data_IF_354087099421
#
_entry.id   IF_354087099421
#
_cell.length_a   1.000
_cell.length_b   1.000
_cell.length_c   1.000
_cell.angle_alpha   90.00
_cell.angle_beta   90.00
_cell.angle_gamma   90.00
#
_symmetry.space_group_name_H-M   'P 1'
#
loop_
_entity.id
_entity.type
_entity.pdbx_description
1 polymer ?
#
# COMPACT_ATOMS: atom_id res chain seq x y z
N UNK A 1 3.88 -14.37 38.11
CA UNK A 1 2.80 -14.10 37.84
C UNK A 1 2.35 -13.01 39.10
N UNK A 2 2.54 -12.22 38.25
CA UNK A 2 1.73 -10.95 38.75
C UNK A 2 0.69 -10.85 38.70
N UNK A 3 -0.18 -10.31 39.54
CA UNK A 3 -1.38 -10.18 39.88
C UNK A 3 -1.63 -9.13 39.12
N UNK A 4 -1.91 -9.01 38.01
CA UNK A 4 -3.02 -7.70 37.69
C UNK A 4 -3.58 -6.92 38.17
N UNK A 5 -4.15 -6.50 39.61
CA UNK A 5 -5.33 -6.49 39.89
C UNK A 5 -5.48 -5.08 39.37
N UNK A 6 -5.41 -4.58 38.49
CA UNK A 6 -5.98 -3.23 38.05
C UNK A 6 -7.23 -2.83 37.95
N UNK A 7 -7.53 -2.19 39.18
CA UNK A 7 -8.95 -1.61 39.32
C UNK A 7 -9.21 -1.18 38.01
N UNK A 8 -10.36 -1.30 37.68
CA UNK A 8 -10.85 -0.49 36.35
C UNK A 8 -10.58 0.91 36.59
N UNK A 9 -10.58 1.64 35.18
CA UNK A 9 -10.13 3.14 35.42
C UNK A 9 -12.33 3.73 35.56
N UNK A 10 -12.83 3.20 35.58
CA UNK A 10 -14.37 3.40 35.67
C UNK A 10 -14.67 2.90 37.44
N UNK A 11 -13.85 1.72 38.03
CA UNK A 11 -14.31 1.95 39.63
C UNK A 11 -13.37 3.00 39.98
N UNK A 12 -11.96 3.65 39.81
CA UNK A 12 -11.33 4.69 40.30
C UNK A 12 -12.24 5.96 40.12
N UNK A 13 -13.00 6.01 38.95
CA UNK A 13 -13.70 7.13 38.86
C UNK A 13 -15.29 7.08 40.12
N UNK A 14 -15.55 6.20 39.99
CA UNK A 14 -16.85 5.47 40.77
C UNK A 14 -16.08 6.22 42.42
N UNK A 15 -15.14 5.29 43.10
CA UNK A 15 -14.25 5.54 44.11
C UNK A 15 -14.18 7.06 44.21
N UNK A 16 -13.65 8.09 42.75
CA UNK A 16 -13.12 9.64 43.86
C UNK A 16 -14.84 10.14 43.67
N UNK A 17 -16.03 10.15 42.53
CA UNK A 17 -16.97 10.46 43.26
C UNK A 17 -17.85 10.23 44.15
N UNK A 18 -17.93 9.23 45.04
CA UNK A 18 -18.43 8.52 46.19
C UNK A 18 -17.34 9.04 47.32
N UNK A 19 -16.14 9.02 47.37
CA UNK A 19 -15.65 10.57 48.42
C UNK A 19 -15.53 11.86 48.23
N UNK A 20 -15.93 12.06 47.22
CA UNK A 20 -16.34 13.43 46.91
C UNK A 20 -17.70 13.81 47.31
N UNK A 21 -18.63 12.73 47.43
CA UNK A 21 -19.60 13.52 48.00
C UNK A 21 -19.17 12.78 49.69
N UNK A 22 -19.17 12.08 50.12
CA UNK A 22 -19.05 11.56 51.43
C UNK A 22 -17.98 12.98 51.80
N UNK A 23 -17.35 13.54 51.22
CA UNK A 23 -16.41 14.85 51.57
C UNK A 23 -17.60 15.75 51.84
N UNK A 24 -18.58 16.04 51.13
CA UNK A 24 -19.99 17.09 51.25
C UNK A 24 -20.34 16.82 52.31
N UNK A 25 -20.88 15.81 52.49
CA UNK A 25 -21.92 14.86 53.74
C UNK A 25 -21.11 15.91 55.24
N UNK A 26 -20.36 15.09 55.07
CA UNK A 26 -19.25 15.64 56.26
C UNK A 26 -19.09 17.08 56.55
N UNK A 27 -18.62 17.87 55.50
CA UNK A 27 -19.12 19.14 55.51
C UNK A 27 -20.22 19.77 56.03
N UNK A 28 -21.25 19.01 55.63
CA UNK A 28 -22.60 19.63 55.87
C UNK A 28 -22.99 19.27 57.39
N UNK A 29 -22.41 18.58 57.56
CA UNK A 29 -22.98 17.94 58.99
C UNK A 29 -22.11 18.43 60.07
N UNK A 30 -20.85 18.75 59.81
CA UNK A 30 -19.78 19.75 60.75
C UNK A 30 -20.57 21.31 60.85
N UNK A 31 -21.11 21.76 59.65
CA UNK A 31 -21.61 23.30 59.65
C UNK A 31 -23.02 22.85 60.60
N UNK A 32 -23.96 21.90 60.28
CA UNK A 32 -24.98 21.82 61.41
C UNK A 32 -24.43 21.52 62.90
N UNK A 33 -23.49 20.90 63.31
CA UNK A 33 -22.91 20.65 64.32
C UNK A 33 -22.41 22.09 65.17
N UNK A 34 -21.77 22.73 63.73
CA UNK A 34 -21.53 24.05 64.48
C UNK A 34 -22.51 25.33 65.26
N UNK A 35 -23.36 24.98 64.08
CA UNK A 35 -24.37 26.07 64.36
C UNK A 35 -25.60 25.61 65.37
N UNK A 36 -25.42 24.00 65.63
CA UNK A 36 -26.20 23.78 66.92
C UNK A 36 -25.30 24.51 68.20
N UNK A 37 -24.15 24.48 68.25
CA UNK A 37 -23.29 25.06 68.98
C UNK A 37 -23.54 26.24 69.24
N UNK A 38 -23.46 27.44 68.64
CA UNK A 38 -23.87 28.71 68.59
C UNK A 38 -25.00 28.82 69.17
N UNK A 39 -25.74 28.61 68.17
CA UNK A 39 -27.36 28.31 69.22
C UNK A 39 -27.32 27.92 70.72
N UNK A 40 -26.84 26.95 71.00
CA UNK A 40 -26.75 26.42 72.75
C UNK A 40 -25.91 27.62 73.23
N UNK A 41 -24.81 28.06 72.95
CA UNK A 41 -24.02 29.17 72.96
C UNK A 41 -24.71 30.37 73.45
N UNK A 42 -25.79 30.67 72.77
CA UNK A 42 -26.39 32.02 72.39
C UNK A 42 -27.77 31.80 73.47
N UNK A 43 -28.20 31.04 73.87
CA UNK A 43 -29.43 30.15 74.77
C UNK A 43 -28.93 30.53 75.92
N UNK A 44 -28.02 30.08 76.55
CA UNK A 44 -27.68 30.01 77.81
C UNK A 44 -26.29 31.32 77.60
N UNK A 45 -26.06 32.07 77.19
CA UNK A 45 -25.61 32.84 77.63
C UNK A 45 -23.98 33.07 77.83
N UNK A 46 -23.49 31.93 76.98
CA UNK A 46 -22.39 31.47 77.18
C UNK A 46 -20.93 32.76 76.10
N UNK A 47 -19.84 32.52 76.10
CA UNK A 47 -18.81 32.88 75.35
C UNK A 47 -18.70 32.23 74.10
N UNK A 48 -18.62 33.03 72.80
CA UNK A 48 -18.67 32.32 71.74
C UNK A 48 -17.36 31.21 71.55
N UNK A 49 -16.21 31.00 72.51
CA UNK A 49 -14.95 30.20 72.51
C UNK A 49 -15.48 29.29 73.19
N UNK A 50 -16.90 28.90 73.87
CA UNK A 50 -17.11 28.12 74.59
C UNK A 50 -17.44 26.37 73.63
N UNK A 51 -16.17 25.47 74.52
CA UNK A 51 -16.35 24.19 74.00
C UNK A 51 -17.33 23.64 73.77
N UNK A 52 -17.75 22.65 73.27
CA UNK A 52 -19.01 21.24 74.11
C UNK A 52 -18.78 20.91 75.31
N UNK A 53 -17.65 20.87 76.02
CA UNK A 53 -17.63 20.42 77.39
C UNK A 53 -18.00 21.81 77.94
N UNK A 54 -17.64 22.57 78.18
CA UNK A 54 -18.01 23.80 78.55
C UNK A 54 -20.04 24.07 78.66
N UNK A 55 -20.83 23.78 77.81
CA UNK A 55 -21.65 23.85 77.08
C UNK A 55 -22.57 22.84 78.54
N UNK A 56 -22.32 21.33 78.11
CA UNK A 56 -22.33 20.39 79.09
C UNK A 56 -22.18 21.06 80.12
N UNK A 57 -21.44 21.39 81.00
CA UNK A 57 -20.98 22.02 82.08
C UNK A 57 -22.34 22.93 82.92
N UNK A 58 -22.48 23.52 81.99
CA UNK A 58 -23.01 24.97 82.42
C UNK A 58 -24.53 24.38 82.40
N UNK A 59 -25.13 23.29 81.49
CA UNK A 59 -26.20 22.87 81.54
C UNK A 59 -26.89 22.05 83.17
N UNK A 60 -25.52 21.21 83.07
CA UNK A 60 -25.70 20.18 84.34
C UNK A 60 -25.66 21.59 85.72
N UNK A 61 -24.88 22.45 86.04
CA UNK A 61 -24.85 23.35 86.93
C UNK A 61 -26.41 24.11 86.92
N UNK A 62 -26.94 24.48 86.03
CA UNK A 62 -28.28 25.26 85.85
C UNK A 62 -29.08 24.10 86.33
N UNK A 63 -29.14 22.80 85.83
CA UNK A 63 -30.04 21.91 86.02
C UNK A 63 -30.22 21.36 87.83
N UNK A 64 -28.56 21.59 88.19
CA UNK A 64 -28.19 21.54 90.22
C UNK A 64 -29.36 22.73 90.81
N UNK A 65 -29.11 24.43 90.40
CA UNK A 65 -29.55 25.25 90.51
C UNK A 65 -31.00 25.54 90.37
N UNK A 66 -31.62 24.84 89.49
CA UNK A 66 -33.27 24.35 89.28
C UNK A 66 -33.81 23.59 90.23
N UNK A 67 -32.89 22.67 90.96
CA UNK A 67 -33.27 21.52 91.91
C UNK A 67 -33.14 22.05 93.13
N UNK A 68 -32.26 22.99 93.43
CA UNK A 68 -32.15 23.95 94.63
C UNK A 68 -32.96 24.72 95.11
N UNK A 69 -34.17 25.59 94.04
CA UNK A 69 -34.99 26.42 94.34
C UNK A 69 -36.24 26.10 93.78
N UNK A 70 -36.75 25.01 95.32
CA UNK A 70 -38.05 24.58 95.92
C UNK A 70 -38.27 25.06 97.30
N UNK A 71 -37.81 26.27 97.77
CA UNK A 71 -37.90 26.80 98.56
C UNK A 71 -37.36 27.60 99.43
N UNK A 72 -38.22 29.44 99.57
CA UNK A 72 -38.55 30.51 99.85
C UNK A 72 -39.42 31.69 99.40
N UNK A 73 -40.72 30.59 99.69
CA UNK A 73 -41.56 31.97 99.94
C UNK A 73 -41.02 32.72 100.87
N UNK A 74 -40.73 34.35 100.00
CA UNK A 74 -40.82 35.57 101.41
C UNK A 74 -42.19 36.05 101.34
N UNK A 75 -42.55 35.82 101.79
CA UNK A 75 -43.18 36.99 102.57
C UNK A 75 -42.89 38.16 102.93
N UNK A 76 -42.92 39.22 102.27
CA UNK A 76 -42.94 40.91 102.96
C UNK A 76 -43.97 41.28 103.18
N UNK A 77 -44.38 41.89 104.72
CA UNK A 77 -44.77 42.62 105.23
C UNK A 77 -44.72 44.29 105.04
N UNK A 78 -46.14 44.51 105.17
CA UNK A 78 -46.87 45.58 105.17
C UNK A 78 -46.43 46.52 106.43
N UNK A 79 -45.51 47.85 106.20
CA UNK A 79 -45.91 48.55 107.77
C UNK A 79 -45.85 50.02 106.56
N UNK A 80 -47.62 50.20 107.16
CA UNK A 80 -48.00 51.42 107.02
C UNK A 80 -46.95 52.90 107.93
N UNK A 81 -47.07 53.85 107.65
CA UNK A 81 -46.51 55.01 108.16
C UNK A 81 -46.86 56.04 107.07
N UNK A 82 -48.60 56.52 107.42
CA UNK A 82 -49.15 58.24 107.33
C UNK A 82 -48.22 59.36 106.42
N UNK A 83 -48.19 59.15 105.55
CA UNK A 83 -47.58 59.83 104.18
C UNK A 83 -48.28 59.06 102.90
N UNK A 84 -49.05 58.47 102.88
CA UNK A 84 -49.58 57.29 101.67
C UNK A 84 -50.52 58.08 100.46
N UNK A 85 -51.21 59.46 100.80
CA UNK A 85 -52.09 60.34 100.09
C UNK A 85 -51.27 60.90 98.96
N UNK A 86 -49.92 61.31 99.03
CA UNK A 86 -49.10 62.27 98.54
C UNK A 86 -48.21 61.26 97.60
N UNK A 87 -47.33 59.83 97.70
CA UNK A 87 -46.95 58.86 97.50
C UNK A 87 -48.00 58.06 96.54
N UNK A 88 -48.59 58.15 96.73
CA UNK A 88 -49.85 57.48 96.22
C UNK A 88 -50.65 58.38 94.49
N UNK A 89 -50.35 59.33 94.82
CA UNK A 89 -50.78 60.33 93.73
C UNK A 89 -49.49 60.78 92.76
N UNK A 90 -48.55 60.29 92.93
CA UNK A 90 -46.84 60.46 92.25
C UNK A 90 -46.98 59.16 91.82
N UNK A 91 -46.92 58.22 92.86
CA UNK A 91 -47.03 57.11 92.11
C UNK A 91 -48.46 56.41 91.02
N UNK A 92 -49.24 57.24 90.87
CA UNK A 92 -50.36 57.31 89.86
C UNK A 92 -49.93 58.18 88.27
N UNK A 93 -49.42 59.35 88.99
CA UNK A 93 -48.21 59.92 87.61
C UNK A 93 -47.37 59.43 87.02
N UNK A 94 -46.40 58.47 88.10
CA UNK A 94 -45.53 57.32 87.54
C UNK A 94 -46.16 56.22 86.71
N UNK A 95 -47.44 56.08 86.99
CA UNK A 95 -48.27 54.57 86.34
C UNK A 95 -48.57 55.45 84.73
N UNK A 96 -49.17 55.96 84.84
CA UNK A 96 -49.33 57.06 83.98
C UNK A 96 -48.47 57.40 82.66
N UNK A 97 -47.47 57.72 83.38
CA UNK A 97 -45.80 58.14 82.62
C UNK A 97 -45.49 56.65 82.13
N UNK A 98 -45.46 55.72 82.53
CA UNK A 98 -44.86 54.47 82.44
C UNK A 98 -46.11 53.74 81.51
N UNK A 99 -47.24 53.83 81.00
CA UNK A 99 -48.40 53.21 80.18
C UNK A 99 -48.01 54.34 78.95
N UNK A 100 -47.83 55.40 79.18
CA UNK A 100 -47.48 56.46 77.86
C UNK A 100 -46.34 55.80 77.59
N UNK A 101 -45.16 56.34 77.72
CA UNK A 101 -43.78 55.11 77.33
C UNK A 101 -43.87 53.53 76.88
N UNK A 102 -44.51 53.00 77.72
CA UNK A 102 -44.70 51.40 76.81
C UNK A 102 -45.55 51.65 75.26
N UNK A 103 -46.87 52.31 75.22
CA UNK A 103 -47.24 52.46 74.31
C UNK A 103 -46.70 53.16 73.40
N UNK A 104 -45.31 54.42 73.50
CA UNK A 104 -44.61 54.87 72.37
C UNK A 104 -43.91 53.56 71.94
N UNK A 105 -43.52 52.59 73.19
CA UNK A 105 -42.18 51.78 73.09
C UNK A 105 -43.31 50.50 72.08
N UNK A 106 -44.45 50.48 72.41
CA UNK A 106 -45.03 49.34 71.38
C UNK A 106 -45.13 50.10 69.97
N UNK A 107 -45.74 51.18 69.62
CA UNK A 107 -45.89 51.72 68.52
C UNK A 107 -44.21 51.68 67.94
N UNK A 108 -43.10 51.81 68.56
CA UNK A 108 -42.41 51.57 67.64
C UNK A 108 -41.50 50.58 67.81
N UNK A 109 -42.09 49.23 68.35
CA UNK A 109 -42.19 47.80 68.01
C UNK A 109 -42.81 47.57 66.50
N UNK A 110 -43.87 47.71 66.77
CA UNK A 110 -45.08 47.72 65.65
C UNK A 110 -44.32 48.61 64.18
N UNK A 111 -43.46 49.57 64.05
CA UNK A 111 -43.17 50.28 62.98
C UNK A 111 -41.65 49.54 62.39
N UNK A 112 -41.08 48.84 63.82
CA UNK A 112 -40.01 48.00 63.00
C UNK A 112 -40.22 46.57 62.79
N UNK A 113 -41.22 46.13 63.46
CA UNK A 113 -41.71 45.11 62.97
C UNK A 113 -42.32 45.12 61.24
N UNK A 114 -43.39 46.30 61.06
CA UNK A 114 -43.50 46.52 59.76
C UNK A 114 -41.97 46.52 58.62
N UNK A 115 -40.72 47.28 58.79
CA UNK A 115 -40.10 47.63 58.50
C UNK A 115 -39.08 46.04 58.01
N UNK A 116 -39.05 45.34 59.05
CA UNK A 116 -38.55 43.97 59.21
C UNK A 116 -39.51 43.21 58.30
N UNK A 117 -40.67 43.14 57.94
CA UNK A 117 -41.40 42.56 56.90
C UNK A 117 -41.15 42.71 55.42
N UNK A 118 -41.10 44.39 55.23
CA UNK A 118 -40.77 44.62 54.04
C UNK A 118 -39.12 44.08 53.75
N UNK A 119 -37.97 44.52 54.71
CA UNK A 119 -37.45 43.88 54.19
C UNK A 119 -36.98 42.24 53.81
N UNK A 120 -38.00 41.49 54.74
CA UNK A 120 -38.08 40.52 54.10
C UNK A 120 -38.60 39.72 52.97
N UNK A 121 -39.73 40.92 52.21
CA UNK A 121 -40.36 40.61 50.89
C UNK A 121 -39.18 40.87 49.70
N UNK A 122 -37.96 42.47 49.96
CA UNK A 122 -37.43 42.49 49.10
C UNK A 122 -36.37 41.62 49.28
N UNK A 123 -36.30 40.83 50.56
CA UNK A 123 -34.93 39.73 50.28
C UNK A 123 -35.59 38.39 49.66
N UNK A 124 -36.92 38.08 49.60
CA UNK A 124 -37.12 37.34 49.11
C UNK A 124 -37.14 37.41 47.67
N UNK A 125 -37.58 38.07 47.57
CA UNK A 125 -38.02 39.12 45.66
C UNK A 125 -35.87 38.92 44.59
N UNK A 126 -35.33 39.19 45.71
CA UNK A 126 -33.85 39.68 45.77
C UNK A 126 -33.52 37.71 45.05
N UNK A 127 -33.66 37.19 45.98
CA UNK A 127 -33.34 35.53 45.99
C UNK A 127 -34.02 34.76 45.17
N UNK A 128 -35.10 35.15 44.46
CA UNK A 128 -36.53 34.88 43.38
C UNK A 128 -35.47 35.16 42.22
N UNK A 129 -34.81 36.18 41.92
CA UNK A 129 -34.09 36.83 40.91
C UNK A 129 -32.87 36.02 40.68
N UNK A 130 -31.74 35.73 41.82
CA UNK A 130 -31.15 35.21 42.21
C UNK A 130 -31.07 33.59 41.62
N UNK A 131 -32.26 33.13 42.05
CA UNK A 131 -32.42 31.72 41.66
C UNK A 131 -32.85 31.83 40.01
N UNK A 132 -33.60 32.58 39.38
CA UNK A 132 -33.83 32.72 38.11
C UNK A 132 -32.66 32.73 36.98
N UNK A 133 -31.50 33.81 38.00
CA UNK A 133 -30.34 33.97 36.75
C UNK A 133 -29.39 33.03 36.76
N UNK A 134 -29.52 31.81 37.97
CA UNK A 134 -28.59 30.66 38.51
C UNK A 134 -29.54 29.89 37.24
N UNK A 135 -30.62 29.64 37.26
CA UNK A 135 -31.09 28.79 36.14
C UNK A 135 -31.28 29.06 34.60
N UNK A 136 -31.14 30.46 34.49
CA UNK A 136 -31.23 30.63 33.30
C UNK A 136 -29.10 30.33 32.66
N UNK A 137 -28.03 31.15 33.85
CA UNK A 137 -27.25 30.39 33.28
C UNK A 137 -26.83 29.27 33.10
N UNK A 138 -27.38 28.09 33.89
CA UNK A 138 -26.96 26.74 33.89
C UNK A 138 -27.58 26.34 32.42
N UNK A 139 -29.02 26.89 32.08
CA UNK A 139 -29.18 26.67 31.01
C UNK A 139 -28.45 27.41 29.81
N UNK A 140 -28.08 28.13 29.58
CA UNK A 140 -26.75 28.98 28.71
C UNK A 140 -25.55 28.06 28.65
N UNK A 141 -25.29 27.49 29.45
CA UNK A 141 -23.83 26.08 29.77
C UNK A 141 -24.60 25.12 29.21
N UNK A 142 -25.63 24.20 29.29
CA UNK A 142 -26.20 23.46 28.73
C UNK A 142 -26.08 23.10 26.93
N UNK A 143 -26.59 24.31 26.68
CA UNK A 143 -26.92 25.17 25.60
C UNK A 143 -25.49 24.81 24.71
N UNK A 144 -24.80 25.43 25.56
CA UNK A 144 -23.10 25.90 24.61
C UNK A 144 -22.86 24.79 25.12
N UNK A 145 -22.89 23.68 25.63
CA UNK A 145 -22.18 22.58 25.51
C UNK A 145 -22.83 21.23 24.64
N UNK A 146 -24.10 21.98 24.18
CA UNK A 146 -25.20 20.99 23.09
C UNK A 146 -24.25 21.41 22.01
N UNK A 147 -24.00 22.96 21.68
CA UNK A 147 -23.77 23.54 20.22
C UNK A 147 -21.88 23.42 19.99
N UNK A 148 -21.22 23.15 21.01
CA UNK A 148 -19.95 22.24 21.25
C UNK A 148 -19.44 20.96 20.90
N UNK A 149 -20.76 19.97 20.93
CA UNK A 149 -20.84 18.63 20.80
C UNK A 149 -21.24 18.30 19.55
N UNK A 150 -22.03 19.25 18.72
CA UNK A 150 -22.31 19.44 17.46
C UNK A 150 -21.40 20.02 17.08
N UNK A 151 -20.71 20.94 16.82
CA UNK A 151 -20.11 21.96 16.15
C UNK A 151 -18.55 20.24 15.87
N UNK A 152 -18.09 19.45 17.21
CA UNK A 152 -16.81 18.15 17.18
C UNK A 152 -17.60 17.53 16.33
N UNK A 153 -18.98 17.14 16.75
CA UNK A 153 -19.61 16.00 15.34
C UNK A 153 -19.29 16.51 13.87
N UNK A 154 -19.72 17.56 13.29
CA UNK A 154 -19.70 18.13 12.47
C UNK A 154 -18.06 17.74 11.59
N UNK A 155 -17.15 18.54 12.60
CA UNK A 155 -15.57 18.19 12.50
C UNK A 155 -15.63 17.06 12.08
N UNK A 156 -15.81 15.92 12.65
CA UNK A 156 -15.80 14.80 12.24
C UNK A 156 -16.04 14.39 11.23
N UNK A 157 -17.46 14.64 10.73
CA UNK A 157 -17.95 14.20 9.56
C UNK A 157 -17.25 15.14 8.44
N UNK A 158 -16.77 16.04 8.53
CA UNK A 158 -16.23 16.50 7.72
C UNK A 158 -14.75 15.81 6.99
N UNK A 159 -13.79 15.42 8.15
CA UNK A 159 -12.57 14.70 8.63
C UNK A 159 -13.01 13.67 7.92
N UNK A 160 -14.06 12.74 7.78
CA UNK A 160 -14.13 11.60 6.89
C UNK A 160 -14.60 11.69 5.78
N UNK A 161 -15.53 12.93 5.38
CA UNK A 161 -15.90 13.33 4.13
C UNK A 161 -14.58 13.16 3.31
N UNK A 162 -13.67 14.05 4.02
CA UNK A 162 -11.79 14.25 3.30
C UNK A 162 -11.63 13.34 3.19
N UNK A 163 -11.65 12.50 3.92
CA UNK A 163 -10.82 10.93 3.88
C UNK A 163 -11.52 9.54 2.32
N UNK A 164 -12.71 9.87 2.17
CA UNK A 164 -13.49 9.22 1.55
C UNK A 164 -13.18 9.86 0.25
N UNK A 165 -13.49 10.85 0.26
CA UNK A 165 -13.03 12.23 -1.23
C UNK A 165 -11.36 11.43 -1.81
N UNK A 166 -10.31 11.51 -0.73
CA UNK A 166 -9.33 10.61 -0.82
C UNK A 166 -9.18 9.48 -1.97
N UNK A 167 -9.96 8.66 -1.14
CA UNK A 167 -10.02 7.38 -1.80
C UNK A 167 -10.46 7.15 -2.85
N UNK A 168 -11.36 8.33 -2.93
CA UNK A 168 -11.83 7.80 -4.43
C UNK A 168 -11.41 8.89 -5.63
N UNK A 169 -10.49 9.38 -5.35
CA UNK A 169 -9.29 9.89 -5.87
C UNK A 169 -8.32 8.74 -5.77
N UNK A 170 -7.65 8.46 -5.16
CA UNK A 170 -7.19 6.89 -5.79
C UNK A 170 -7.38 6.20 -6.39
N UNK A 171 -8.58 5.51 -6.07
CA UNK A 171 -9.91 4.95 -6.90
C UNK A 171 -9.66 5.31 -8.57
N UNK A 172 -9.95 6.84 -9.37
CA UNK A 172 -10.01 7.25 -9.96
C UNK A 172 -8.35 7.28 -10.70
N UNK A 173 -7.45 7.36 -9.98
CA UNK A 173 -5.87 7.40 -10.85
C UNK A 173 -5.64 6.00 -11.06
N UNK A 174 -5.92 4.98 -10.07
CA UNK A 174 -6.00 3.31 -10.58
C UNK A 174 -6.55 3.18 -11.53
N UNK A 175 -7.72 4.09 -11.96
CA UNK A 175 -8.71 3.23 -12.91
C UNK A 175 -7.88 3.58 -14.07
N UNK A 176 -7.65 5.30 -13.87
CA UNK A 176 -7.01 5.86 -15.27
C UNK A 176 -5.55 4.86 -15.64
N UNK A 177 -4.59 4.18 -14.57
CA UNK A 177 -3.85 3.36 -14.61
C UNK A 177 -3.64 1.92 -15.79
N UNK A 178 -5.12 1.62 -15.22
CA UNK A 178 -5.35 0.59 -16.00
C UNK A 178 -5.40 0.77 -17.35
N UNK A 179 -6.87 2.22 -17.46
CA UNK A 179 -6.83 1.89 -18.57
C UNK A 179 -6.18 2.32 -19.86
N UNK A 180 -4.89 3.40 -19.34
CA UNK A 180 -3.90 3.37 -20.11
C UNK A 180 -2.87 2.02 -20.33
N UNK A 181 -2.70 1.44 -19.25
CA UNK A 181 -2.16 0.16 -19.65
C UNK A 181 -3.45 -0.94 -20.14
N UNK A 182 -3.79 -1.08 -20.84
CA UNK A 182 -4.74 -1.93 -21.14
C UNK A 182 -4.79 -0.90 -22.88
N UNK A 183 -4.99 0.05 -23.07
CA UNK A 183 -4.65 1.05 -24.56
C UNK A 183 -3.43 0.60 -25.07
N UNK A 184 -2.18 0.73 -24.13
CA UNK A 184 -0.72 0.02 -24.44
C UNK A 184 -0.80 -1.70 -24.46
N UNK A 185 -1.48 -1.99 -23.86
CA UNK A 185 -1.43 -3.54 -24.21
C UNK A 185 -2.30 -3.93 -25.70
N UNK A 186 -3.09 -2.97 -26.14
CA UNK A 186 -4.15 -3.28 -27.07
C UNK A 186 -3.16 -2.50 -28.69
N UNK A 187 -2.35 -1.92 -28.63
CA UNK A 187 -1.42 -0.76 -29.11
C UNK A 187 -0.44 -2.02 -29.45
N UNK A 188 -0.08 -2.79 -28.64
CA UNK A 188 0.96 -4.18 -29.05
C UNK A 188 0.89 -4.97 -29.17
N UNK A 189 -0.42 -5.99 -29.06
CA UNK A 189 -1.32 -6.45 -30.05
C UNK A 189 -1.30 -6.32 -31.41
N UNK A 190 -1.85 -5.20 -31.48
CA UNK A 190 -1.94 -4.58 -32.79
C UNK A 190 -0.74 -4.80 -33.64
N UNK A 191 0.37 -3.67 -33.23
CA UNK A 191 1.65 -3.93 -33.89
C UNK A 191 1.92 -5.57 -34.09
N UNK A 192 1.92 -6.49 -33.20
CA UNK A 192 2.39 -7.99 -33.20
C UNK A 192 1.34 -8.61 -34.37
N UNK A 193 -0.23 -8.14 -34.47
CA UNK A 193 -0.95 -8.59 -35.52
C UNK A 193 -0.49 -7.99 -36.87
N UNK A 194 -0.07 -6.88 -37.45
CA UNK A 194 0.56 -5.98 -38.52
C UNK A 194 2.01 -6.77 -38.47
N UNK A 195 3.05 -7.39 -37.58
CA UNK A 195 3.63 -7.87 -38.05
C UNK A 195 3.74 -9.27 -38.53
N UNK A 196 2.60 -10.01 -38.14
CA UNK A 196 2.55 -11.48 -38.31
C UNK A 196 1.80 -11.54 -39.58
N UNK A 197 0.86 -10.34 -39.92
CA UNK A 197 0.48 -10.19 -41.57
C UNK A 197 1.33 -9.96 -42.62
N UNK A 198 1.74 -9.07 -42.39
CA UNK A 198 3.63 -9.27 -43.02
C UNK A 198 3.98 -9.48 -43.34
N UNK A 199 4.53 -11.07 -42.20
CA UNK A 199 5.33 -11.89 -42.56
C UNK A 199 4.57 -13.65 -43.43
N UNK A 200 3.59 -13.41 -42.97
CA UNK A 200 2.59 -14.14 -43.75
C UNK A 200 2.26 -14.08 -45.61
N UNK A 201 2.26 -12.18 -45.84
CA UNK A 201 2.19 -12.14 -46.75
C UNK A 201 3.52 -12.63 -47.71
N UNK A 202 5.03 -12.30 -47.05
CA UNK A 202 6.59 -12.74 -47.28
C UNK A 202 6.36 -14.48 -47.87
N UNK A 203 5.89 -15.22 -46.95
CA UNK A 203 5.63 -16.35 -46.58
C UNK A 203 4.79 -16.87 -47.82
N UNK A 204 3.36 -16.28 -48.38
CA UNK A 204 2.45 -16.46 -49.90
C UNK A 204 3.68 -16.42 -50.54
N UNK A 205 4.42 -14.96 -50.87
CA UNK A 205 5.11 -14.46 -52.02
C UNK A 205 6.37 -15.80 -52.09
N UNK A 206 7.11 -16.00 -51.41
CA UNK A 206 7.42 -17.20 -51.55
C UNK A 206 7.24 -18.50 -51.94
N UNK A 207 6.01 -18.90 -51.55
CA UNK A 207 5.55 -20.41 -51.47
C UNK A 207 5.39 -19.95 -53.15
N UNK A 208 4.46 -19.16 -53.54
CA UNK A 208 4.16 -18.91 -55.33
C UNK A 208 5.48 -18.44 -55.88
N UNK A 209 6.84 -18.49 -55.54
CA UNK A 209 7.85 -18.20 -55.83
C UNK A 209 8.33 -19.40 -56.48
N UNK A 210 8.30 -20.37 -55.42
CA UNK A 210 8.54 -21.98 -55.31
C UNK A 210 7.84 -22.45 -56.31
N UNK A 211 6.68 -22.14 -56.51
CA UNK A 211 6.15 -22.64 -57.12
C UNK A 211 5.98 -23.02 -58.76
N UNK A 212 6.13 -21.24 -59.49
CA UNK A 212 7.00 -20.62 -60.52
C UNK A 212 8.37 -21.89 -60.80
N UNK A 213 9.18 -21.80 -59.82
CA UNK A 213 10.30 -22.63 -60.35
C UNK A 213 10.38 -24.10 -60.46
N UNK A 214 9.17 -24.92 -59.60
CA UNK A 214 8.93 -26.24 -59.49
C UNK A 214 7.98 -26.11 -60.70
N UNK A 215 7.68 -25.21 -61.40
CA UNK A 215 6.52 -25.41 -62.58
C UNK A 215 7.81 -25.11 -64.00
N UNK A 216 8.92 -24.29 -63.87
CA UNK A 216 10.00 -24.00 -64.54
C UNK A 216 11.06 -25.31 -65.02
N UNK A 217 11.14 -25.88 -63.42
CA UNK A 217 11.78 -27.57 -63.75
C UNK A 217 11.09 -27.91 -64.05
N UNK A 218 9.89 -28.80 -64.22
CA UNK A 218 9.11 -29.17 -64.91
C UNK A 218 9.70 -29.01 -66.38
N UNK A 219 8.68 -28.15 -67.06
CA UNK A 219 9.07 -27.69 -68.16
C UNK A 219 10.66 -28.16 -68.59
N UNK A 220 11.83 -27.93 -67.82
CA UNK A 220 12.95 -27.96 -68.20
C UNK A 220 13.03 -30.16 -68.49
N UNK A 221 12.90 -30.22 -66.89
CA UNK A 221 12.66 -31.80 -67.33
C UNK A 221 12.09 -32.49 -68.74
N UNK A 222 10.63 -31.93 -68.71
CA UNK A 222 10.02 -32.31 -70.07
C UNK A 222 10.66 -32.37 -71.49
N UNK A 223 11.50 -30.96 -71.35
CA UNK A 223 12.19 -30.36 -72.76
C UNK A 223 13.87 -31.43 -73.20
N UNK A 224 14.13 -31.99 -71.72
CA UNK A 224 15.20 -32.43 -71.65
C UNK A 224 14.39 -34.18 -72.12
N UNK A 225 13.57 -34.91 -71.63
CA UNK A 225 13.07 -36.02 -72.41
C UNK A 225 13.10 -35.60 -73.58
N UNK A 226 12.38 -34.99 -74.22
CA UNK A 226 12.44 -34.78 -75.49
C UNK A 226 13.16 -34.39 -75.96
N UNK A 227 14.57 -33.99 -75.92
CA UNK A 227 15.64 -34.33 -76.67
C UNK A 227 16.26 -35.08 -76.65
N UNK A 228 16.37 -36.43 -75.13
CA UNK A 228 16.56 -37.27 -75.51
C UNK A 228 15.89 -38.02 -76.25
N UNK A 229 15.05 -37.82 -76.70
CA UNK A 229 13.99 -39.47 -77.20
C UNK A 229 14.66 -39.10 -78.88
N UNK A 230 14.45 -37.51 -79.09
CA UNK A 230 15.07 -37.34 -80.81
C UNK A 230 17.06 -37.52 -80.55
N UNK A 231 17.58 -38.00 -79.88
CA UNK A 231 18.90 -38.21 -80.06
C UNK A 231 18.79 -39.59 -80.03
N UNK A 232 17.81 -40.46 -79.62
CA UNK A 232 17.47 -41.75 -79.77
C UNK A 232 16.99 -42.32 -81.43
N UNK A 233 16.21 -41.10 -81.64
CA UNK A 233 15.72 -41.39 -82.97
C UNK A 233 16.86 -41.06 -83.80
N UNK A 234 17.90 -40.45 -83.89
CA UNK A 234 19.09 -40.01 -84.63
C UNK A 234 19.85 -40.96 -84.54
N UNK A 235 20.29 -41.69 -83.08
CA UNK A 235 21.00 -42.80 -83.03
C UNK A 235 20.51 -43.87 -84.29
N UNK A 236 19.59 -44.13 -84.02
CA UNK A 236 18.92 -45.01 -84.60
C UNK A 236 18.86 -44.81 -85.96
N UNK A 237 18.96 -43.87 -86.31
CA UNK A 237 18.53 -43.61 -88.19
C UNK A 237 19.99 -43.62 -88.55
N UNK A 238 21.15 -43.16 -87.42
CA UNK A 238 22.97 -43.18 -88.15
C UNK A 238 23.38 -44.64 -88.01
N UNK A 239 22.90 -45.39 -86.92
CA UNK A 239 22.86 -47.08 -86.68
C UNK A 239 22.66 -47.86 -88.21
N UNK A 240 21.32 -47.29 -88.18
CA UNK A 240 20.54 -47.62 -90.37
C UNK A 240 21.85 -47.20 -91.43
N UNK A 241 22.24 -46.41 -91.35
CA UNK A 241 23.15 -45.96 -92.67
C UNK A 241 24.29 -46.56 -92.27
N UNK A 242 24.92 -46.69 -91.29
CA UNK A 242 26.10 -47.21 -91.09
C UNK A 242 25.99 -48.95 -91.35
N UNK A 243 24.86 -49.48 -91.13
CA UNK A 243 24.45 -50.87 -92.00
C UNK A 243 24.24 -50.65 -93.24
N UNK A 244 23.91 -50.10 -93.79
CA UNK A 244 23.84 -49.62 -94.90
C UNK A 244 24.86 -49.08 -95.91
N UNK A 245 26.16 -48.57 -95.03
CA UNK A 245 27.73 -48.14 -95.66
C UNK A 245 28.26 -49.17 -95.34
N UNK A 246 28.21 -50.33 -94.81
CA UNK A 246 28.94 -51.82 -94.58
C UNK A 246 28.51 -52.45 -95.22
N UNK A 247 26.97 -52.41 -96.07
CA UNK A 247 26.30 -53.34 -96.83
C UNK A 247 27.31 -53.00 -98.35
N UNK A 248 27.79 -51.82 -98.69
CA UNK A 248 27.90 -51.38 -100.09
C UNK A 248 29.40 -51.44 -99.54
N UNK A 249 30.09 -51.37 -98.90
CA UNK A 249 31.55 -51.56 -98.32
C UNK A 249 31.80 -53.06 -98.53
N UNK A 250 31.26 -53.99 -98.34
CA UNK A 250 31.10 -55.34 -98.58
C UNK A 250 30.94 -55.95 -99.78
N UNK A 251 29.99 -54.90 -100.63
CA UNK A 251 29.79 -55.17 -101.97
C UNK A 251 30.89 -55.03 -102.73
N UNK A 252 31.54 -53.56 -102.22
CA UNK A 252 32.47 -53.04 -103.20
C UNK A 252 34.21 -53.81 -102.87
N UNK A 253 33.91 -54.65 -101.46
CA UNK A 253 35.04 -55.50 -101.67
C UNK A 253 35.30 -56.64 -102.30
N UNK A 254 33.87 -57.48 -102.84
CA UNK A 254 33.40 -58.41 -103.49
C UNK A 254 34.03 -57.70 -105.13
N UNK A 255 33.17 -56.77 -104.93
CA UNK A 255 33.73 -56.37 -106.38
C UNK A 255 35.07 -56.16 -107.29
N UNK A 256 36.07 -55.83 -106.18
CA UNK A 256 37.29 -55.39 -106.26
C UNK A 256 38.26 -57.09 -106.02
N UNK A 257 37.47 -57.59 -105.46
CA UNK A 257 38.00 -59.11 -105.26
C UNK A 257 37.46 -59.82 -106.50
N UNK A 258 36.41 -59.57 -107.22
CA UNK A 258 36.59 -59.80 -108.86
C UNK A 258 37.21 -59.41 -109.54
N UNK A 259 37.66 -57.90 -109.96
CA UNK A 259 38.11 -57.03 -110.65
C UNK A 259 39.94 -57.78 -110.43
N UNK A 260 40.32 -58.13 -108.85
CA UNK A 260 41.15 -57.85 -109.10
C UNK A 260 41.79 -59.55 -109.73
N UNK A 261 40.63 -60.60 -109.55
CA UNK A 261 40.80 -61.95 -110.24
C UNK A 261 40.95 -61.64 -111.53
N UNK A 262 40.04 -60.58 -112.17
CA UNK A 262 40.20 -60.25 -113.96
C UNK A 262 41.26 -59.77 -114.38
N UNK A 263 42.09 -58.77 -113.21
CA UNK A 263 43.85 -58.42 -113.68
C UNK A 263 44.53 -59.14 -113.60
N UNK A 264 43.92 -60.38 -112.43
CA UNK A 264 45.26 -61.30 -112.01
C UNK A 264 45.94 -62.25 -113.30
N UNK A 265 45.26 -62.24 -114.47
CA UNK A 265 46.19 -62.77 -115.57
C UNK A 265 46.37 -61.69 -117.03
N UNK A 266 46.80 -60.43 -116.62
CA UNK A 266 47.28 -59.47 -117.37
C UNK A 266 48.43 -59.35 -116.50
N UNK A 267 49.59 -60.30 -117.75
CA UNK A 267 51.27 -59.61 -117.57
C UNK A 267 51.53 -57.97 -117.87
N UNK A 268 51.70 -57.32 -117.45
CA UNK A 268 52.72 -56.50 -118.16
C UNK A 268 53.21 -55.29 -117.13
N UNK A 269 53.77 -53.88 -117.18
CA UNK A 269 55.36 -54.65 -118.11
C UNK A 269 56.29 -54.13 -116.71
N UNK A 270 57.69 -54.51 -116.72
CA UNK A 270 58.56 -53.74 -116.00
C UNK A 270 59.02 -52.64 -116.86
N UNK A 271 59.37 -51.72 -116.49
CA UNK A 271 60.04 -50.60 -116.73
C UNK A 271 60.14 -48.95 -115.76
N UNK A 272 60.87 -48.25 -115.16
CA UNK A 272 61.34 -47.03 -115.09
C UNK A 272 60.57 -46.34 -113.82
N UNK A 273 61.37 -45.93 -113.02
CA UNK A 273 62.19 -44.87 -112.77
C UNK A 273 62.00 -44.01 -113.58
N UNK A 274 61.24 -42.54 -112.45
CA UNK A 274 62.04 -41.20 -112.68
C UNK A 274 60.89 -40.28 -111.50
N UNK A 275 62.45 -39.77 -111.18
CA UNK A 275 62.57 -38.25 -110.28
C UNK A 275 61.32 -37.31 -109.89
N UNK A 276 61.89 -37.10 -108.39
CA UNK A 276 61.64 -35.66 -108.52
C UNK A 276 60.40 -35.58 -106.83
N UNK A 277 60.43 -35.09 -106.12
CA UNK A 277 61.57 -34.32 -105.23
C UNK A 277 60.33 -32.82 -105.58
N UNK A 278 60.18 -32.03 -104.29
CA UNK A 278 59.79 -30.61 -103.75
C UNK A 278 58.71 -30.14 -103.99
N UNK A 279 58.28 -30.07 -102.70
CA UNK A 279 57.82 -28.66 -102.01
C UNK A 279 57.01 -27.40 -102.39
N UNK A 280 55.78 -27.00 -101.85
CA UNK A 280 55.39 -25.74 -101.45
C UNK A 280 54.41 -25.71 -100.73
N UNK A 281 55.12 -25.50 -99.16
CA UNK A 281 54.82 -23.78 -98.78
C UNK A 281 53.46 -23.13 -98.53
N UNK A 282 53.43 -22.33 -97.41
CA UNK A 282 52.51 -21.34 -97.36
C UNK A 282 51.17 -21.12 -97.22
N UNK A 283 50.64 -20.56 -96.23
CA UNK A 283 50.43 -19.36 -95.82
C UNK A 283 49.62 -19.90 -93.88
N UNK A 284 50.71 -18.72 -92.76
CA UNK A 284 49.71 -18.35 -92.23
C UNK A 284 49.67 -16.34 -92.56
N UNK A 285 48.78 -15.75 -91.44
CA UNK A 285 49.49 -15.26 -90.38
C UNK A 285 48.55 -15.19 -88.90
N UNK A 286 49.39 -14.44 -88.09
CA UNK A 286 48.95 -13.00 -87.42
C UNK A 286 47.42 -12.97 -86.55
N UNK A 287 47.33 -13.28 -85.53
CA UNK A 287 47.48 -11.86 -84.38
C UNK A 287 46.39 -10.83 -84.19
N UNK A 288 45.11 -10.85 -83.52
CA UNK A 288 44.88 -9.86 -82.51
C UNK A 288 44.61 -10.21 -80.91
N UNK A 289 45.42 -9.30 -79.90
CA UNK A 289 44.56 -8.62 -78.76
C UNK A 289 43.54 -9.37 -78.07
N UNK A 290 43.76 -9.32 -76.32
CA UNK A 290 44.50 -8.92 -75.42
C UNK A 290 43.85 -9.68 -74.17
N UNK A 291 45.51 -9.38 -73.31
CA UNK A 291 46.05 -8.88 -72.16
C UNK A 291 44.56 -9.43 -70.88
N UNK A 292 45.23 -10.64 -69.89
CA UNK A 292 45.79 -9.83 -69.14
C UNK A 292 44.49 -9.95 -67.77
N UNK A 293 45.33 -10.54 -66.29
CA UNK A 293 45.93 -10.95 -65.65
C UNK A 293 45.97 -11.78 -64.48
N UNK A 294 47.10 -13.05 -64.00
CA UNK A 294 47.34 -14.02 -63.27
C UNK A 294 46.81 -13.77 -61.89
N UNK A 295 46.60 -14.67 -60.95
CA UNK A 295 47.45 -14.64 -59.71
C UNK A 295 46.59 -16.11 -59.23
N UNK A 296 48.46 -17.13 -59.04
CA UNK A 296 48.87 -17.81 -57.90
C UNK A 296 48.21 -18.40 -57.25
N UNK A 297 48.87 -20.08 -57.45
CA UNK A 297 48.38 -21.20 -56.31
C UNK A 297 49.09 -21.30 -54.99
N UNK A 298 48.29 -21.57 -53.92
CA UNK A 298 49.08 -22.40 -53.61
C UNK A 298 48.26 -23.17 -52.27
N UNK A 299 47.91 -24.63 -52.72
CA UNK A 299 48.96 -25.77 -52.10
C UNK A 299 48.97 -25.04 -50.13
N UNK A 300 48.05 -26.03 -50.17
CA UNK A 300 48.67 -27.07 -49.09
C UNK A 300 47.64 -27.51 -47.91
N UNK A 301 47.32 -28.86 -48.58
CA UNK A 301 46.02 -29.74 -47.40
C UNK A 301 47.17 -30.04 -46.22
N UNK A 302 46.89 -30.54 -44.86
CA UNK A 302 45.88 -31.60 -45.10
C UNK A 302 44.60 -31.91 -43.54
N UNK A 303 44.08 -33.16 -43.90
CA UNK A 303 43.63 -33.78 -43.02
C UNK A 303 43.07 -33.48 -41.83
N UNK A 304 41.66 -34.54 -41.57
CA UNK A 304 41.24 -35.55 -40.50
C UNK A 304 39.87 -34.57 -39.96
N UNK A 305 39.41 -35.46 -39.14
CA UNK A 305 38.00 -35.75 -38.45
C UNK A 305 37.11 -35.16 -38.42
N UNK A 306 36.04 -35.66 -38.58
CA UNK A 306 35.05 -36.23 -38.43
C UNK A 306 34.50 -35.83 -36.83
N UNK A 307 33.01 -35.34 -37.14
CA UNK A 307 32.32 -34.99 -35.72
C UNK A 307 30.71 -35.75 -35.78
N UNK A 308 30.82 -36.82 -35.11
CA UNK A 308 29.83 -37.40 -34.75
C UNK A 308 28.33 -36.82 -34.10
N UNK A 309 27.32 -37.11 -33.69
CA UNK A 309 26.16 -36.19 -32.84
C UNK A 309 26.50 -36.95 -31.54
N UNK A 310 26.08 -35.97 -30.82
CA UNK A 310 25.73 -36.34 -28.94
C UNK A 310 24.78 -35.72 -28.79
N UNK A 311 23.84 -36.52 -28.37
CA UNK A 311 23.06 -36.73 -27.23
C UNK A 311 23.59 -37.03 -26.41
N UNK A 312 23.22 -36.18 -25.09
CA UNK A 312 23.03 -37.36 -23.48
C UNK A 312 23.07 -36.05 -22.70
N UNK A 313 21.81 -36.56 -22.06
CA UNK A 313 20.81 -36.16 -20.97
C UNK A 313 21.57 -36.26 -19.67
N UNK A 314 21.70 -36.18 -18.10
CA UNK A 314 21.95 -35.96 -16.57
C UNK A 314 23.29 -35.26 -15.98
N UNK A 315 22.09 -34.86 -15.76
CA UNK A 315 22.80 -34.87 -13.65
C UNK A 315 24.07 -35.81 -13.23
N UNK A 316 24.48 -35.37 -12.01
CA UNK A 316 25.16 -34.26 -11.40
C UNK A 316 26.82 -34.86 -10.96
N UNK A 317 27.46 -34.23 -9.86
CA UNK A 317 28.44 -34.28 -9.08
C UNK A 317 29.28 -33.13 -8.87
N UNK A 318 28.89 -32.26 -7.39
CA UNK A 318 30.42 -31.76 -6.88
C UNK A 318 31.31 -32.83 -6.81
N UNK A 319 32.43 -32.56 -6.12
CA UNK A 319 33.39 -31.40 -5.57
C UNK A 319 34.31 -30.53 -5.84
N UNK A 320 35.14 -29.76 -5.60
CA UNK A 320 36.84 -29.04 -5.11
C UNK A 320 37.26 -27.91 -5.91
N UNK A 321 37.56 -27.45 -4.45
CA UNK A 321 37.82 -25.82 -4.98
C UNK A 321 39.55 -25.79 -5.92
N UNK A 322 39.96 -24.57 -6.63
CA UNK A 322 40.78 -24.07 -6.64
C UNK A 322 40.20 -22.74 -7.55
N UNK A 323 41.08 -21.54 -7.14
CA UNK A 323 40.68 -20.25 -7.96
C UNK A 323 41.93 -20.33 -8.80
N UNK A 324 41.48 -19.47 -9.85
CA UNK A 324 42.66 -18.88 -10.23
C UNK A 324 42.34 -16.99 -10.47
N UNK A 325 42.37 -16.29 -10.20
CA UNK A 325 42.67 -14.78 -10.50
C UNK A 325 42.26 -14.73 -11.85
N UNK A 326 41.50 -13.92 -12.30
CA UNK A 326 41.20 -12.92 -13.92
C UNK A 326 40.65 -12.00 -13.84
N UNK A 327 41.22 -10.80 -13.42
CA UNK A 327 40.53 -9.33 -13.26
C UNK A 327 40.33 -9.66 -15.02
N UNK A 328 38.32 -9.36 -14.95
CA UNK A 328 38.07 -8.94 -16.15
C UNK A 328 36.55 -7.94 -16.02
N UNK A 329 36.69 -7.04 -16.40
CA UNK A 329 35.31 -6.02 -16.79
C UNK A 329 34.63 -5.97 -15.32
N UNK A 330 34.66 -4.90 -14.04
CA UNK A 330 33.64 -4.34 -13.41
C UNK A 330 32.69 -3.76 -14.23
N UNK A 331 31.71 -4.10 -14.67
CA UNK A 331 30.26 -3.09 -14.72
C UNK A 331 29.82 -2.92 -13.55
N UNK A 332 29.61 -1.90 -13.45
CA UNK A 332 28.94 -1.19 -12.10
C UNK A 332 27.84 -2.14 -12.23
N UNK A 333 27.60 -3.25 -11.07
CA UNK A 333 25.83 -3.53 -11.13
C UNK A 333 25.67 -2.51 -10.53
N UNK A 334 24.42 -2.15 -10.91
CA UNK A 334 23.33 -1.19 -10.08
C UNK A 334 23.11 -1.77 -8.79
N UNK A 335 22.98 -0.47 -7.59
CA UNK A 335 22.67 -1.42 -6.97
C UNK A 335 20.84 -1.76 -6.68
N UNK A 336 21.02 -3.01 -6.27
CA UNK A 336 19.61 -3.74 -6.39
C UNK A 336 19.14 -2.64 -5.74
N UNK A 337 17.94 -1.79 -5.83
CA UNK A 337 17.10 -1.26 -5.14
C UNK A 337 16.59 -2.03 -4.25
N UNK A 338 16.87 -1.66 -2.99
CA UNK A 338 16.45 -1.53 -1.30
C UNK A 338 15.32 -2.52 -1.42
N UNK A 339 14.71 -3.27 -1.66
CA UNK A 339 13.40 -3.96 -1.17
C UNK A 339 13.08 -3.38 -0.07
N UNK A 340 11.79 -2.52 0.28
CA UNK A 340 11.48 -2.64 1.57
C UNK A 340 11.07 -3.78 2.29
N UNK A 341 11.02 -3.84 3.66
CA UNK A 341 10.86 -4.94 4.40
C UNK A 341 10.10 -5.75 4.27
N UNK A 342 8.82 -5.04 3.61
CA UNK A 342 7.33 -6.06 3.47
C UNK A 342 7.36 -6.12 2.13
N UNK A 343 8.00 -5.97 1.40
CA UNK A 343 8.22 -6.53 -0.34
C UNK A 343 9.13 -7.69 0.08
N UNK A 344 10.46 -7.71 0.29
CA UNK A 344 11.17 -8.38 1.08
C UNK A 344 10.67 -9.47 1.72
N UNK A 345 9.65 -9.34 2.65
CA UNK A 345 9.20 -10.31 3.83
C UNK A 345 8.10 -11.04 3.39
N UNK A 346 7.43 -10.41 1.74
CA UNK A 346 6.28 -11.11 0.76
C UNK A 346 7.35 -11.76 -0.30
N UNK A 347 8.53 -11.40 -0.49
CA UNK A 347 9.10 -12.65 -1.14
C UNK A 347 9.93 -13.62 -0.81
N UNK A 348 10.13 -13.88 0.38
CA UNK A 348 10.90 -14.31 1.15
C UNK A 348 9.41 -15.88 1.93
N UNK A 349 8.28 -15.25 1.79
CA UNK A 349 7.28 -16.26 2.25
C UNK A 349 6.70 -17.50 0.68
N UNK A 350 7.21 -16.58 -0.27
CA UNK A 350 6.95 -17.38 -1.28
C UNK A 350 8.42 -18.28 -2.08
N UNK A 351 9.27 -18.07 -1.30
CA UNK A 351 11.08 -18.95 -1.14
C UNK A 351 11.31 -19.58 -0.38
N UNK A 352 10.90 -20.63 0.19
CA UNK A 352 11.22 -21.09 1.65
C UNK A 352 12.80 -21.01 1.51
N UNK A 353 13.80 -21.43 0.05
CA UNK A 353 14.91 -21.71 -0.23
C UNK A 353 15.83 -20.09 0.34
N UNK A 354 15.04 -19.35 0.16
CA UNK A 354 15.42 -18.17 0.07
C UNK A 354 15.29 -17.59 1.86
N UNK A 355 14.03 -17.33 2.23
CA UNK A 355 14.16 -17.23 3.76
C UNK A 355 14.99 -18.08 4.45
N UNK A 356 15.28 -19.20 3.84
CA UNK A 356 16.38 -20.54 4.79
C UNK A 356 17.40 -19.61 5.00
N UNK A 357 18.21 -19.17 3.44
CA UNK A 357 19.57 -18.63 3.23
C UNK A 357 19.75 -17.49 3.86
N UNK A 358 18.75 -16.53 3.77
CA UNK A 358 18.52 -15.26 4.95
C UNK A 358 19.12 -15.41 6.14
N UNK A 359 18.29 -15.97 6.38
CA UNK A 359 18.26 -16.47 7.99
C UNK A 359 19.64 -16.71 8.18
N UNK A 360 20.34 -18.02 7.69
CA UNK A 360 21.86 -18.22 7.40
C UNK A 360 22.78 -17.28 7.84
N UNK A 361 22.48 -16.11 6.46
CA UNK A 361 23.42 -14.92 6.53
C UNK A 361 23.45 -13.93 7.54
N UNK A 362 21.79 -13.84 8.06
CA UNK A 362 21.71 -12.79 9.16
C UNK A 362 22.94 -13.58 10.51
N UNK A 363 22.16 -14.53 10.50
CA UNK A 363 23.09 -15.33 11.90
C UNK A 363 24.77 -15.36 11.46
N UNK A 364 25.57 -15.60 10.72
CA UNK A 364 26.63 -15.44 10.32
C UNK A 364 27.14 -13.84 10.51
N UNK A 365 26.20 -12.97 10.56
CA UNK A 365 26.68 -11.49 10.55
C UNK A 365 26.90 -11.11 11.71
N UNK A 366 25.49 -11.13 12.74
CA UNK A 366 25.31 -11.40 14.07
C UNK A 366 26.52 -11.82 14.96
N UNK A 367 26.74 -13.02 14.26
CA UNK A 367 27.57 -13.89 15.04
C UNK A 367 29.20 -13.49 15.01
N UNK A 368 29.57 -12.19 13.90
CA UNK A 368 30.84 -11.77 14.53
C UNK A 368 30.77 -10.35 14.61
N UNK A 369 29.80 -10.10 15.37
CA UNK A 369 29.63 -8.76 15.85
C UNK A 369 29.76 -9.15 17.16
#
# INVERSE_FOLDING_TARGET
MEADSGESPEELARLRKERSLLLGELGTLRAKFELTLQTLRSILGLELNCSWADIVEHVELLGRLADGHKGQDKSIKEEEDDDEESEAEELRQLLLQAEMDLDEKEQQLEEQCARVRDLSDVLSKQQNVLDMTCAQLSNQNEQKDLVSKQREELLRTTADRDRLNDERNRLREETRKLRELNVFQQKHLQEKESQLAVAEASLVEKHTSLARREQELGDLQADHERQRAEIEELCDVVASRDDEVDRIRSQLEVYEAAERRKHSYRPGPCDGSFVGRLASSRSGPLEDTGSGPPSSASSAYPSARGSAPRYNDSVPSTPGAQSPVTSSLRRPMRPVLSMDRDERAAFLSHFPMASRTERLMRTRIDGKR
#
